data_IF_410023827079
#
_entry.id   IF_410023827079
#
_cell.length_a   1.000
_cell.length_b   1.000
_cell.length_c   1.000
_cell.angle_alpha   90.00
_cell.angle_beta   90.00
_cell.angle_gamma   90.00
#
_symmetry.space_group_name_H-M   'P 1'
#
loop_
_entity.id
_entity.type
_entity.pdbx_description
1 polymer ?
#
# COMPACT_ATOMS: atom_id res chain seq x y z
N UNK A 1 -8.20 -14.00 -12.43
CA UNK A 1 -9.22 -14.11 -11.14
C UNK A 1 -8.22 -14.76 -9.81
N UNK A 2 -7.96 -14.67 -8.93
CA UNK A 2 -7.70 -14.99 -8.03
C UNK A 2 -7.80 -16.45 -7.75
N UNK A 3 -7.30 -17.55 -7.53
CA UNK A 3 -7.66 -18.85 -6.43
C UNK A 3 -8.32 -18.76 -5.17
N UNK A 4 -7.56 -18.50 -4.41
CA UNK A 4 -7.22 -17.44 -3.07
C UNK A 4 -7.62 -16.06 -2.86
N UNK A 5 -8.74 -15.62 -2.47
CA UNK A 5 -9.18 -14.22 -2.37
C UNK A 5 -7.98 -13.66 -0.96
N UNK A 6 -8.28 -14.19 -0.51
CA UNK A 6 -7.67 -13.33 0.53
C UNK A 6 -5.95 -13.07 0.34
N UNK A 7 -5.21 -13.24 -0.25
CA UNK A 7 -3.87 -13.84 -0.46
C UNK A 7 -3.03 -12.00 -0.68
N UNK A 8 -4.27 -11.04 -1.29
CA UNK A 8 -3.87 -9.82 -1.62
C UNK A 8 -3.86 -9.19 -0.58
N UNK A 9 -4.95 -9.40 0.01
CA UNK A 9 -5.54 -8.54 1.78
C UNK A 9 -4.41 -9.07 2.85
N UNK A 10 -3.54 -10.13 2.68
CA UNK A 10 -2.55 -10.75 3.80
C UNK A 10 -1.32 -9.73 3.41
N UNK A 11 -0.77 -9.22 2.00
CA UNK A 11 0.15 -8.53 1.34
C UNK A 11 -0.13 -7.16 1.84
N UNK A 12 -1.16 -6.48 1.15
CA UNK A 12 -1.67 -4.96 1.00
C UNK A 12 -2.22 -4.77 2.04
N UNK A 13 -2.69 -5.57 3.31
CA UNK A 13 -3.53 -4.80 4.06
C UNK A 13 -3.32 -5.03 5.18
N UNK A 14 -3.19 -6.56 5.40
CA UNK A 14 -3.03 -7.30 6.94
C UNK A 14 -1.81 -6.44 7.58
N UNK A 15 -0.43 -6.37 7.03
CA UNK A 15 0.67 -6.01 7.90
C UNK A 15 0.46 -4.82 7.98
N UNK A 16 -0.12 -3.33 7.77
CA UNK A 16 -0.78 -2.03 7.83
C UNK A 16 -1.50 -2.17 9.11
N UNK A 17 -2.08 -3.23 9.51
CA UNK A 17 -3.00 -3.27 10.75
C UNK A 17 -2.37 -3.74 12.06
N UNK A 18 -1.36 -4.20 12.42
CA UNK A 18 -1.03 -4.65 13.52
C UNK A 18 0.18 -3.19 14.33
N UNK A 19 0.93 -2.60 13.26
CA UNK A 19 1.92 -1.32 13.71
C UNK A 19 1.23 -0.45 13.99
N UNK A 20 0.30 0.05 13.06
CA UNK A 20 -0.46 1.41 13.02
C UNK A 20 -2.00 1.97 12.77
N UNK A 21 -2.70 0.78 13.53
CA UNK A 21 -4.19 1.55 13.72
C UNK A 21 -4.57 2.37 13.61
N UNK A 22 -3.81 3.80 14.22
CA UNK A 22 -4.32 5.13 14.13
C UNK A 22 -4.14 5.87 12.95
N UNK A 23 -3.58 5.08 11.32
CA UNK A 23 -3.28 5.51 10.53
C UNK A 23 -3.92 4.74 9.00
N UNK A 24 -4.83 3.98 9.56
CA UNK A 24 -5.97 3.07 9.11
C UNK A 24 -7.07 3.78 9.02
N UNK A 25 -7.71 4.47 8.02
CA UNK A 25 -9.07 5.04 7.90
C UNK A 25 -9.87 4.33 7.07
N UNK A 26 -11.04 4.08 7.20
CA UNK A 26 -11.88 4.27 5.98
C UNK A 26 -12.89 4.53 5.54
N UNK A 27 -13.57 4.75 4.54
CA UNK A 27 -14.77 4.68 3.84
C UNK A 27 -15.52 4.13 3.43
N UNK A 28 -16.97 5.12 4.06
CA UNK A 28 -18.07 4.54 4.45
C UNK A 28 -19.35 4.74 3.78
N UNK A 29 -20.20 4.55 2.81
CA UNK A 29 -21.71 4.69 2.10
C UNK A 29 -22.75 4.24 3.37
N UNK A 30 -23.84 4.64 2.98
CA UNK A 30 -25.23 3.62 3.40
C UNK A 30 -25.34 2.25 2.97
N UNK A 31 -24.13 1.57 2.16
CA UNK A 31 -24.00 -0.04 1.90
C UNK A 31 -23.20 -0.54 2.69
N UNK A 32 -22.15 0.61 3.69
CA UNK A 32 -21.15 -0.13 4.42
C UNK A 32 -19.88 0.43 3.78
N UNK A 33 -18.98 -0.42 4.55
CA UNK A 33 -17.69 -0.44 4.08
C UNK A 33 -17.19 -0.28 2.53
N UNK A 34 -16.29 1.13 1.91
CA UNK A 34 -16.43 0.61 0.71
C UNK A 34 -15.09 1.36 0.16
N UNK A 35 -14.27 1.31 1.21
CA UNK A 35 -12.89 1.75 0.90
C UNK A 35 -12.05 1.78 2.18
N UNK A 36 -10.63 2.03 1.71
CA UNK A 36 -9.85 2.29 2.77
C UNK A 36 -8.64 3.36 2.53
N UNK A 37 -7.72 3.77 3.57
CA UNK A 37 -6.25 4.52 3.01
C UNK A 37 -5.76 3.83 4.48
N UNK A 38 -4.70 3.36 4.02
CA UNK A 38 -3.77 3.05 5.38
C UNK A 38 -2.47 3.39 4.72
N UNK A 39 -1.64 3.58 6.36
CA UNK A 39 -0.43 4.33 5.93
C UNK A 39 0.58 3.94 7.06
N UNK A 40 1.89 4.50 6.71
CA UNK A 40 2.52 4.15 8.26
C UNK A 40 3.57 5.70 8.31
N UNK A 41 4.11 5.86 9.28
CA UNK A 41 4.86 7.13 9.09
C UNK A 41 6.27 6.84 8.98
N UNK A 42 7.25 5.54 9.15
CA UNK A 42 8.47 4.92 8.80
C UNK A 42 8.06 3.98 7.97
N UNK A 43 9.10 3.47 7.03
CA UNK A 43 8.83 2.60 5.87
C UNK A 43 9.90 1.58 6.67
N UNK A 44 11.04 2.21 7.29
CA UNK A 44 12.17 0.96 7.60
C UNK A 44 12.10 0.05 9.04
N UNK A 45 11.08 0.71 9.93
CA UNK A 45 10.52 0.38 11.28
C UNK A 45 9.30 -0.67 11.06
N UNK A 46 8.31 -0.36 9.84
CA UNK A 46 7.23 -0.86 9.14
C UNK A 46 8.07 -2.20 8.39
N UNK A 47 8.90 -2.33 7.70
CA UNK A 47 9.50 -3.37 6.73
C UNK A 47 10.23 -4.98 7.67
N UNK A 48 11.10 -3.70 8.87
CA UNK A 48 11.62 -4.73 9.82
C UNK A 48 10.50 -5.51 10.59
N UNK A 49 9.78 -4.73 11.75
CA UNK A 49 8.47 -5.17 11.65
C UNK A 49 7.89 -6.67 11.23
N UNK A 50 7.68 -6.22 9.40
CA UNK A 50 7.43 -7.31 8.89
C UNK A 50 7.89 -8.50 8.47
N UNK A 51 9.08 -8.10 8.52
CA UNK A 51 10.32 -9.35 8.47
C UNK A 51 10.54 -10.12 10.06
N UNK A 52 10.15 -9.57 10.20
CA UNK A 52 10.27 -9.94 12.10
C UNK A 52 9.03 -10.91 12.43
N UNK A 53 8.14 -10.68 11.74
CA UNK A 53 6.54 -11.42 12.65
C UNK A 53 5.68 -11.43 11.20
N UNK A 54 5.18 -10.85 10.21
CA UNK A 54 3.89 -10.86 9.46
C UNK A 54 4.54 -11.67 8.33
N UNK A 55 5.74 -11.72 7.70
CA UNK A 55 6.49 -12.34 6.43
C UNK A 55 6.39 -13.94 6.99
N UNK A 56 7.26 -14.17 7.99
CA UNK A 56 7.54 -15.92 8.78
C UNK A 56 6.16 -16.67 8.87
N UNK A 57 4.92 -15.47 9.52
CA UNK A 57 3.67 -16.63 9.23
C UNK A 57 2.98 -16.85 7.83
N UNK A 58 3.12 -15.65 7.11
CA UNK A 58 3.03 -15.89 6.13
C UNK A 58 3.11 -17.27 5.06
N UNK A 59 4.51 -17.38 5.04
CA UNK A 59 5.61 -17.85 4.22
C UNK A 59 5.04 -19.40 5.59
N UNK A 60 4.99 -19.88 6.36
CA UNK A 60 4.34 -21.16 6.90
C UNK A 60 2.96 -21.39 6.32
N UNK A 61 2.23 -20.49 6.35
CA UNK A 61 0.83 -20.62 5.52
C UNK A 61 0.40 -20.57 3.81
N UNK A 62 1.59 -20.29 3.27
CA UNK A 62 1.56 -20.02 1.56
C UNK A 62 2.92 -20.66 1.21
N UNK A 63 3.37 -21.96 1.17
CA UNK A 63 4.67 -22.53 0.97
C UNK A 63 4.57 -22.40 -0.61
N UNK A 64 5.61 -21.92 -1.09
CA UNK A 64 6.06 -22.13 -2.27
C UNK A 64 5.53 -23.06 -3.55
N UNK A 65 5.21 -24.41 -3.16
CA UNK A 65 4.75 -25.44 -3.42
C UNK A 65 2.95 -25.33 -3.82
N UNK A 66 2.25 -24.56 -3.13
CA UNK A 66 0.86 -24.56 -2.83
C UNK A 66 0.36 -24.09 -4.51
N UNK A 67 0.59 -23.45 -5.01
CA UNK A 67 0.27 -23.14 -6.60
C UNK A 67 1.38 -23.01 -7.28
N UNK A 68 0.40 -23.27 -8.53
CA UNK A 68 1.79 -23.04 -9.49
C UNK A 68 2.74 -22.33 -9.28
N UNK A 69 3.63 -21.78 -10.11
CA UNK A 69 4.43 -20.30 -9.89
C UNK A 69 4.15 -19.47 -11.30
N UNK A 70 4.33 -19.91 -12.41
CA UNK A 70 3.63 -19.31 -13.45
C UNK A 70 1.74 -18.71 -13.39
N UNK A 71 0.87 -18.82 -12.17
CA UNK A 71 0.25 -18.64 -11.51
C UNK A 71 -0.47 -17.45 -10.98
N UNK A 72 -1.34 -16.80 -11.20
CA UNK A 72 -1.35 -15.33 -10.47
C UNK A 72 -1.15 -15.23 -8.87
N UNK A 73 -1.62 -16.16 -8.08
CA UNK A 73 -1.19 -16.95 -7.15
C UNK A 73 -0.13 -17.18 -6.48
N UNK A 74 0.68 -18.17 -7.74
CA UNK A 74 2.12 -18.28 -7.26
C UNK A 74 3.00 -17.08 -7.57
N UNK A 75 2.41 -16.07 -8.03
CA UNK A 75 3.52 -14.85 -8.40
C UNK A 75 3.51 -13.78 -6.98
N UNK A 76 1.95 -13.95 -6.37
CA UNK A 76 1.97 -13.64 -4.75
C UNK A 76 2.60 -14.26 -3.83
N UNK A 77 2.35 -15.48 -4.08
CA UNK A 77 3.11 -16.23 -2.75
C UNK A 77 4.84 -16.41 -3.37
N UNK A 78 5.53 -16.09 -4.36
CA UNK A 78 7.06 -15.57 -4.32
C UNK A 78 7.18 -13.83 -3.74
N UNK A 79 6.00 -13.26 -4.06
CA UNK A 79 6.51 -11.81 -3.09
C UNK A 79 6.27 -12.05 -1.44
N UNK A 80 5.30 -13.14 -1.30
CA UNK A 80 5.29 -13.56 0.83
C UNK A 80 6.59 -14.02 0.80
N UNK A 81 7.58 -14.38 -0.30
CA UNK A 81 8.83 -15.20 0.48
C UNK A 81 9.79 -14.04 -0.02
N UNK A 82 9.77 -13.05 -1.39
CA UNK A 82 10.84 -12.16 -1.02
C UNK A 82 10.17 -10.79 -1.20
N UNK A 83 9.78 -10.33 -0.45
CA UNK A 83 8.93 -9.09 -0.21
C UNK A 83 9.87 -8.18 -0.80
N UNK A 84 9.33 -7.04 -1.95
CA UNK A 84 10.42 -6.03 -2.08
C UNK A 84 10.20 -4.82 -0.60
N UNK A 85 11.39 -4.40 -0.88
CA UNK A 85 11.79 -3.21 0.04
C UNK A 85 11.31 -1.84 -0.23
N UNK A 86 11.18 -0.67 -0.21
CA UNK A 86 11.48 0.66 -0.48
C UNK A 86 12.77 1.03 -1.12
N UNK A 87 13.01 1.45 -2.48
CA UNK A 87 14.20 2.29 -2.54
C UNK A 87 14.81 3.52 -1.21
N UNK A 88 16.19 3.22 -0.87
CA UNK A 88 16.81 4.07 0.53
C UNK A 88 16.34 5.23 0.07
N UNK A 89 16.83 5.85 -1.12
CA UNK A 89 16.78 7.36 -1.60
C UNK A 89 15.67 8.00 -1.54
N UNK A 90 14.64 7.39 -1.87
CA UNK A 90 13.10 7.35 -1.53
C UNK A 90 13.05 7.60 -0.25
N UNK A 91 13.21 6.58 0.57
CA UNK A 91 12.79 6.37 2.19
C UNK A 91 13.72 7.62 2.99
N UNK A 92 14.73 7.75 2.14
CA UNK A 92 15.43 8.77 3.36
C UNK A 92 14.65 10.60 3.14
N UNK A 93 13.73 10.64 1.98
CA UNK A 93 13.41 12.07 1.95
C UNK A 93 11.76 12.08 2.04
N UNK A 94 10.94 10.64 1.99
CA UNK A 94 9.77 10.36 2.21
C UNK A 94 9.46 8.98 3.03
N UNK A 95 9.63 9.44 4.09
CA UNK A 95 9.65 7.73 5.34
C UNK A 95 8.28 7.18 5.48
N UNK A 96 7.56 8.00 5.33
CA UNK A 96 6.04 6.99 4.96
C UNK A 96 5.80 6.69 4.01
N UNK A 97 5.11 5.62 3.93
CA UNK A 97 3.96 5.28 2.33
C UNK A 97 2.91 4.76 2.98
N UNK A 98 1.75 4.77 1.86
CA UNK A 98 0.35 4.73 2.00
C UNK A 98 -0.16 3.17 0.82
N UNK A 99 -1.07 2.86 1.02
CA UNK A 99 -2.45 2.00 0.46
C UNK A 99 -3.68 2.60 0.34
N UNK A 100 -4.24 3.01 -0.74
CA UNK A 100 -5.52 3.59 -0.82
C UNK A 100 -6.38 2.71 -2.02
N UNK A 101 -7.94 1.92 -1.87
CA UNK A 101 -8.35 1.38 -2.13
C UNK A 101 -9.73 1.96 -2.14
N UNK A 102 -10.30 1.66 -3.50
CA UNK A 102 -11.93 1.98 -3.23
C UNK A 102 -13.00 1.33 -4.28
N UNK A 103 -14.07 0.66 -3.97
CA UNK A 103 -14.97 0.35 -4.34
C UNK A 103 -15.73 1.27 -5.34
N UNK A 104 -15.84 0.65 -6.66
CA UNK A 104 -16.79 1.54 -7.84
C UNK A 104 -17.38 2.63 -7.55
N UNK A 105 -18.59 2.24 -6.61
CA UNK A 105 -19.49 3.08 -6.10
C UNK A 105 -18.92 4.17 -5.11
N UNK A 106 -17.32 4.36 -4.47
CA UNK A 106 -17.23 5.61 -4.04
C UNK A 106 -15.75 6.40 -4.57
N UNK A 107 -15.95 5.71 -6.10
CA UNK A 107 -14.73 6.50 -6.47
C UNK A 107 -15.57 7.60 -7.68
N UNK A 108 -15.13 8.72 -8.28
CA UNK A 108 -15.69 9.69 -9.11
C UNK A 108 -15.73 10.79 -8.21
N UNK A 109 -16.01 10.50 -6.85
CA UNK A 109 -17.23 11.73 -6.18
C UNK A 109 -16.22 12.22 -4.94
N UNK A 110 -15.08 12.24 -4.94
CA UNK A 110 -13.99 12.95 -4.19
C UNK A 110 -13.54 12.44 -3.11
N UNK A 111 -14.61 11.22 -2.55
CA UNK A 111 -14.02 10.60 -1.55
C UNK A 111 -12.49 9.96 -1.23
N UNK A 112 -12.20 9.36 -2.55
CA UNK A 112 -10.53 8.96 -2.51
C UNK A 112 -9.30 10.40 -2.45
N UNK A 113 -9.77 11.60 -2.26
CA UNK A 113 -9.30 12.81 -1.88
C UNK A 113 -9.66 13.10 -0.32
N UNK A 114 -10.42 13.21 0.25
CA UNK A 114 -10.85 13.02 1.68
C UNK A 114 -10.17 11.76 2.06
N UNK A 115 -10.10 11.10 2.26
CA UNK A 115 -9.57 9.48 2.99
C UNK A 115 -8.34 10.35 2.37
N UNK A 116 -7.30 10.83 1.66
CA UNK A 116 -6.09 10.80 1.65
C UNK A 116 -5.60 11.86 2.34
N UNK A 117 -6.52 13.13 2.30
CA UNK A 117 -6.34 14.27 2.97
C UNK A 117 -5.89 13.87 4.65
N UNK A 118 -7.06 13.31 4.89
CA UNK A 118 -7.10 12.99 6.57
C UNK A 118 -6.00 11.98 6.85
N UNK A 119 -5.46 11.00 5.85
CA UNK A 119 -4.13 10.10 6.57
C UNK A 119 -3.08 10.68 6.38
N UNK A 120 -2.79 12.55 5.46
CA UNK A 120 -1.51 13.19 5.42
C UNK A 120 -1.54 14.24 6.39
N UNK A 121 -2.93 14.45 7.44
CA UNK A 121 -3.03 15.19 8.35
C UNK A 121 -2.67 13.94 9.39
N UNK A 122 -2.96 12.75 9.84
CA UNK A 122 -2.59 11.89 10.44
C UNK A 122 -1.23 11.66 10.42
N UNK A 123 -0.46 11.74 9.40
CA UNK A 123 1.01 11.47 9.18
C UNK A 123 1.68 12.51 9.65
N UNK A 124 1.39 13.91 9.11
CA UNK A 124 1.77 15.00 10.01
C UNK A 124 2.01 14.82 11.35
N UNK A 125 0.94 14.77 12.11
CA UNK A 125 0.76 14.46 13.29
C UNK A 125 1.55 13.47 14.03
N UNK A 126 2.42 12.51 13.34
CA UNK A 126 2.99 11.33 13.90
C UNK A 126 4.42 11.95 13.21
N UNK A 127 4.52 13.26 12.57
CA UNK A 127 6.23 13.50 12.39
C UNK A 127 6.53 13.39 11.44
N UNK A 128 5.84 12.92 9.83
CA UNK A 128 6.23 12.16 8.87
C UNK A 128 6.66 13.74 8.03
N UNK A 129 7.70 14.11 7.05
CA UNK A 129 8.18 15.25 6.41
C UNK A 129 8.01 14.90 4.84
N UNK A 130 7.22 13.43 4.81
CA UNK A 130 6.76 12.96 3.36
C UNK A 130 6.11 11.84 3.67
N UNK A 131 5.82 11.33 2.03
CA UNK A 131 5.35 10.67 1.81
C UNK A 131 5.23 9.92 0.55
N UNK A 132 5.27 8.39 0.03
CA UNK A 132 5.35 7.85 -1.31
C UNK A 132 4.50 6.70 -1.50
N UNK A 133 4.65 5.84 -2.65
CA UNK A 133 3.56 5.09 -2.95
C UNK A 133 3.87 4.21 -4.13
N UNK A 134 3.80 2.89 -4.49
CA UNK A 134 3.90 2.69 -5.35
C UNK A 134 3.01 2.61 -6.32
N UNK A 135 2.88 2.90 -7.81
CA UNK A 135 1.27 2.72 -8.57
C UNK A 135 2.16 2.03 -10.20
N UNK A 136 0.98 0.65 -10.14
CA UNK A 136 1.74 0.18 -11.76
C UNK A 136 1.53 1.29 -12.77
N UNK A 137 2.47 0.90 -14.35
CA UNK A 137 2.60 1.72 -14.78
C UNK A 137 1.96 2.31 -16.00
N UNK A 138 0.82 1.00 -16.11
CA UNK A 138 -0.56 1.28 -16.93
C UNK A 138 -1.12 1.33 -16.12
N UNK A 139 -1.73 2.06 -15.00
CA UNK A 139 -2.69 2.45 -14.29
C UNK A 139 -2.28 4.34 -14.15
N UNK A 140 -2.91 4.42 -15.55
CA UNK A 140 -3.17 5.71 -15.67
C UNK A 140 -3.61 7.01 -14.77
N UNK A 141 -5.28 6.40 -14.40
CA UNK A 141 -6.25 6.67 -13.91
C UNK A 141 -5.46 7.31 -12.47
N UNK A 142 -5.15 6.24 -11.70
CA UNK A 142 -4.35 6.43 -10.41
C UNK A 142 -3.17 7.13 -10.35
N UNK A 143 -2.46 7.35 -11.87
CA UNK A 143 -1.35 8.32 -11.89
C UNK A 143 -1.53 9.71 -11.97
N UNK A 144 -2.83 9.60 -12.76
CA UNK A 144 -2.97 11.17 -12.88
C UNK A 144 -4.21 11.71 -11.08
N UNK A 145 -4.64 10.76 -10.44
CA UNK A 145 -5.12 11.20 -9.32
C UNK A 145 -4.30 11.48 -8.68
N UNK A 146 -2.87 10.97 -8.04
CA UNK A 146 -1.74 11.23 -7.56
C UNK A 146 -1.04 12.78 -7.97
N UNK A 147 -0.97 12.85 -9.26
CA UNK A 147 -0.49 14.19 -9.89
C UNK A 147 -1.42 15.38 -9.28
N UNK A 148 -2.97 15.00 -9.28
CA UNK A 148 -4.02 15.96 -8.84
C UNK A 148 -3.71 16.58 -7.31
N UNK A 149 -3.34 15.31 -6.34
CA UNK A 149 -2.98 15.51 -4.95
C UNK A 149 -1.56 15.47 -5.12
N UNK A 150 -0.97 16.39 -5.77
CA UNK A 150 0.29 17.08 -5.84
C UNK A 150 1.42 16.04 -5.59
N UNK A 151 1.46 14.68 -5.56
CA UNK A 151 2.51 13.79 -6.03
C UNK A 151 3.38 13.88 -7.20
N UNK A 152 4.86 13.93 -7.07
CA UNK A 152 6.05 13.82 -8.14
C UNK A 152 6.28 12.46 -8.19
N UNK A 153 6.81 11.94 -9.50
CA UNK A 153 7.53 10.59 -10.14
C UNK A 153 8.97 10.91 -9.34
N UNK A 154 8.98 10.01 -8.35
CA UNK A 154 10.62 10.50 -8.34
C UNK A 154 11.83 8.61 -8.00
N UNK A 155 11.04 8.02 -8.39
CA UNK A 155 11.38 6.42 -9.55
C UNK A 155 10.55 6.12 -10.05
N UNK A 156 11.41 5.29 -11.46
CA UNK A 156 10.58 5.04 -12.63
C UNK A 156 10.76 3.20 -12.09
N UNK A 157 10.64 2.50 -11.86
CA UNK A 157 10.93 0.63 -12.54
C UNK A 157 9.95 0.33 -13.65
N UNK A 158 10.56 -0.88 -14.28
CA UNK A 158 10.11 -1.59 -14.87
C UNK A 158 8.63 -1.35 -15.49
N UNK A 159 7.95 -2.00 -14.20
CA UNK A 159 6.34 -2.00 -14.08
C UNK A 159 5.60 -1.51 -13.50
N UNK A 160 6.65 -0.26 -13.02
CA UNK A 160 5.84 0.60 -11.91
C UNK A 160 6.25 2.11 -11.38
N UNK A 161 5.58 3.41 -10.84
CA UNK A 161 6.30 4.57 -10.38
C UNK A 161 6.40 4.15 -8.88
N UNK A 162 7.14 5.25 -8.41
CA UNK A 162 7.14 5.44 -7.27
C UNK A 162 6.91 6.84 -7.61
N UNK A 163 5.80 6.77 -6.31
CA UNK A 163 5.27 9.19 -6.82
C UNK A 163 5.53 8.91 -4.82
N UNK A 164 5.64 10.44 -4.75
CA UNK A 164 6.33 10.86 -3.51
C UNK A 164 5.59 12.88 -3.86
N UNK A 165 5.21 13.00 -2.36
CA UNK A 165 5.39 14.35 -1.44
C UNK A 165 5.35 14.53 -0.19
N UNK A 166 6.05 15.90 -0.05
CA UNK A 166 6.31 16.31 1.50
C UNK A 166 4.68 16.44 1.70
N UNK A 167 4.65 16.63 3.07
CA UNK A 167 4.04 16.08 4.02
C UNK A 167 3.37 18.16 4.54
#
# INVERSE_FOLDING_TARGET
MYRDPDLLGAIYVGPYLRPAPTLAFVGVDEEGVAGYVLGVADTRPFETSCERSWWPMLRSSYPRSLFPPESPDGRLVDLIHQPPTADEDVVERYPAHLHIDLLPRLQGNGHGRRLLETLFDALRAAGAPGVHLGVGLANERAIGFYDRMGFTVVRRHPDSLVMARPL
#
